data_IF_324769008092
#
_entry.id   IF_324769008092
#
_cell.length_a   1.000
_cell.length_b   1.000
_cell.length_c   1.000
_cell.angle_alpha   90.00
_cell.angle_beta   90.00
_cell.angle_gamma   90.00
#
_symmetry.space_group_name_H-M   'P 1'
#
loop_
_entity.id
_entity.type
_entity.pdbx_description
1 polymer ?
#
# COMPACT_ATOMS: atom_id res chain seq x y z
N UNK A 1 -26.81 72.21 -35.92
CA UNK A 1 -26.91 72.18 -34.48
C UNK A 1 -26.00 70.49 -34.79
N UNK A 2 -24.72 70.45 -34.79
CA UNK A 2 -24.04 70.51 -33.80
C UNK A 2 -24.06 69.72 -32.70
N UNK A 3 -22.99 68.77 -32.10
CA UNK A 3 -22.68 68.49 -31.38
C UNK A 3 -22.99 66.97 -30.87
N UNK A 4 -22.22 65.87 -31.31
CA UNK A 4 -19.75 65.90 -31.16
C UNK A 4 -19.55 64.66 -31.23
N UNK A 5 -18.42 64.24 -32.27
CA UNK A 5 -17.00 64.47 -32.18
C UNK A 5 -16.50 64.39 -30.64
N UNK A 6 -15.93 63.41 -30.30
CA UNK A 6 -14.24 63.43 -31.39
C UNK A 6 -13.39 61.95 -30.38
N UNK A 7 -12.65 60.82 -31.50
CA UNK A 7 -12.05 60.63 -31.20
C UNK A 7 -11.62 59.27 -30.54
N UNK A 8 -11.33 58.17 -30.53
CA UNK A 8 -9.85 57.60 -31.05
C UNK A 8 -9.22 57.35 -29.52
N UNK A 9 -8.52 55.66 -29.68
CA UNK A 9 -7.66 55.11 -29.04
C UNK A 9 -7.28 54.31 -29.48
N UNK A 10 -6.71 53.42 -30.18
CA UNK A 10 -5.90 52.58 -30.58
C UNK A 10 -5.38 51.13 -29.39
N UNK A 11 -6.02 50.58 -28.98
CA UNK A 11 -4.97 49.32 -28.15
C UNK A 11 -4.56 48.26 -28.80
N UNK A 12 -4.22 48.03 -29.95
CA UNK A 12 -3.31 46.88 -30.41
C UNK A 12 -2.65 46.37 -29.33
N UNK A 13 -3.18 44.96 -28.30
CA UNK A 13 -2.66 43.97 -28.07
C UNK A 13 -2.14 43.32 -28.58
N UNK A 14 -0.76 43.43 -28.53
CA UNK A 14 0.05 42.22 -29.11
C UNK A 14 0.09 41.04 -28.21
N UNK A 15 -0.62 39.81 -28.60
CA UNK A 15 -0.21 39.11 -27.97
C UNK A 15 1.28 38.46 -28.03
N UNK A 16 2.43 38.38 -27.62
CA UNK A 16 3.58 37.94 -27.53
C UNK A 16 3.26 37.13 -26.58
N UNK A 17 3.23 35.65 -27.35
CA UNK A 17 3.46 33.88 -27.01
C UNK A 17 5.37 34.43 -27.35
N UNK A 18 5.39 34.62 -25.78
CA UNK A 18 7.33 34.23 -25.82
C UNK A 18 6.84 33.31 -24.93
N UNK A 19 6.96 32.34 -25.80
CA UNK A 19 7.37 30.96 -25.57
C UNK A 19 8.55 30.65 -25.14
N UNK A 20 9.52 31.20 -24.09
CA UNK A 20 10.99 30.88 -23.61
C UNK A 20 10.80 30.15 -22.42
N UNK A 21 10.97 28.65 -23.01
CA UNK A 21 11.67 27.89 -22.11
C UNK A 21 12.23 28.37 -20.93
N UNK A 22 12.15 28.55 -19.92
CA UNK A 22 13.76 28.31 -18.91
C UNK A 22 12.72 27.27 -17.84
N UNK A 23 12.89 25.97 -18.05
CA UNK A 23 12.64 24.88 -17.24
C UNK A 23 13.58 25.06 -15.90
N UNK A 24 13.15 26.20 -14.89
CA UNK A 24 13.57 25.80 -13.87
C UNK A 24 13.36 25.11 -12.68
N UNK A 25 13.50 23.79 -12.62
CA UNK A 25 13.15 22.67 -12.12
C UNK A 25 13.79 23.25 -10.70
N UNK A 26 12.88 23.93 -9.66
CA UNK A 26 12.99 24.52 -8.74
C UNK A 26 11.69 23.32 -8.26
N UNK A 27 12.42 22.25 -7.18
CA UNK A 27 11.88 21.19 -6.62
C UNK A 27 11.11 21.77 -5.92
N UNK A 28 9.98 21.90 -6.30
CA UNK A 28 8.83 22.25 -4.97
C UNK A 28 8.72 21.47 -3.74
N UNK A 29 9.64 22.23 -3.05
CA UNK A 29 9.24 21.41 -1.70
C UNK A 29 8.34 22.10 -0.81
N UNK A 30 7.09 21.41 -1.10
CA UNK A 30 5.98 22.30 -0.08
C UNK A 30 6.23 22.04 1.40
N UNK A 31 6.15 23.03 2.12
CA UNK A 31 6.45 23.17 3.65
C UNK A 31 6.43 21.77 4.55
N UNK A 32 7.48 21.73 4.33
CA UNK A 32 8.25 20.10 5.19
C UNK A 32 7.80 20.40 6.34
N UNK A 33 8.02 21.22 7.18
CA UNK A 33 7.85 21.77 8.82
C UNK A 33 6.55 21.63 9.22
N UNK A 34 5.55 22.27 8.30
CA UNK A 34 4.10 22.27 8.76
C UNK A 34 3.35 20.61 8.42
N UNK A 35 3.92 19.68 7.80
CA UNK A 35 3.74 18.24 7.33
C UNK A 35 4.33 17.32 8.39
N UNK A 36 5.18 17.73 8.70
CA UNK A 36 6.15 17.08 9.87
C UNK A 36 5.33 17.17 11.51
N UNK A 37 4.78 18.46 11.46
CA UNK A 37 3.85 18.53 12.94
C UNK A 37 2.56 18.07 12.90
N UNK A 38 2.15 18.05 11.60
CA UNK A 38 0.53 17.68 11.26
C UNK A 38 0.05 15.41 11.38
N UNK A 39 1.52 15.62 11.42
CA UNK A 39 2.19 14.13 10.82
C UNK A 39 1.95 13.29 12.10
N UNK A 40 1.41 14.03 13.60
CA UNK A 40 1.76 13.34 14.78
C UNK A 40 0.28 13.89 15.28
N UNK A 41 -0.76 13.45 14.51
CA UNK A 41 -2.21 13.72 15.27
C UNK A 41 -2.77 12.24 15.55
N UNK A 42 -2.65 12.53 16.84
CA UNK A 42 -2.87 11.01 17.64
C UNK A 42 -4.38 11.35 17.73
N UNK A 43 -5.08 10.93 16.76
CA UNK A 43 -6.67 10.49 16.99
C UNK A 43 -6.93 9.44 17.39
N UNK A 44 -7.68 9.83 18.70
CA UNK A 44 -9.03 9.26 19.23
C UNK A 44 -8.86 7.48 20.23
N UNK A 45 -8.38 6.77 18.95
CA UNK A 45 -7.90 5.88 19.76
C UNK A 45 -6.26 5.04 18.54
N UNK A 46 -5.43 5.36 19.75
CA UNK A 46 -3.67 4.99 19.54
C UNK A 46 -3.69 3.95 19.13
N UNK A 47 -3.09 3.59 17.62
CA UNK A 47 -2.83 2.07 17.22
C UNK A 47 -1.51 1.77 18.20
N UNK A 48 -1.42 0.16 18.29
CA UNK A 48 -0.45 -0.39 19.30
C UNK A 48 0.89 0.19 18.31
N UNK A 49 1.84 0.61 19.30
CA UNK A 49 3.58 1.06 19.20
C UNK A 49 4.05 -0.53 19.24
N UNK A 50 4.73 -0.31 18.35
CA UNK A 50 5.38 -2.42 17.53
C UNK A 50 6.87 -1.90 17.80
N UNK A 51 7.43 -0.64 17.63
CA UNK A 51 8.81 -0.50 17.34
C UNK A 51 8.89 0.96 18.36
N UNK A 52 9.21 1.03 19.63
CA UNK A 52 10.31 2.07 19.82
C UNK A 52 10.88 2.85 18.99
N UNK A 53 11.02 3.97 18.87
CA UNK A 53 11.90 4.71 18.04
C UNK A 53 13.23 5.12 18.52
N UNK A 54 13.29 5.01 19.80
CA UNK A 54 14.46 5.02 20.65
C UNK A 54 15.15 4.19 20.42
N UNK A 55 14.85 2.93 19.50
CA UNK A 55 15.69 2.15 19.33
C UNK A 55 16.62 2.13 17.90
N UNK A 56 15.70 3.13 16.69
CA UNK A 56 15.78 3.21 15.82
C UNK A 56 17.55 4.50 15.46
N UNK A 57 18.44 4.47 15.15
CA UNK A 57 19.35 5.20 14.93
C UNK A 57 18.82 5.96 13.48
N UNK A 58 19.63 7.19 13.21
CA UNK A 58 19.54 7.55 11.98
C UNK A 58 20.04 6.85 10.26
N UNK A 59 19.59 6.88 9.79
CA UNK A 59 20.02 5.37 8.42
C UNK A 59 21.50 6.46 7.68
N UNK A 60 22.46 5.54 8.00
CA UNK A 60 23.59 5.85 7.55
C UNK A 60 23.29 4.84 5.92
N UNK A 61 23.79 5.88 5.04
CA UNK A 61 23.61 5.34 3.70
C UNK A 61 25.17 4.17 3.36
N UNK A 62 24.94 3.00 3.03
CA UNK A 62 25.61 1.88 2.65
C UNK A 62 24.85 2.20 0.94
N UNK A 63 26.05 2.24 -0.06
CA UNK A 63 25.76 2.43 -1.25
C UNK A 63 24.41 1.84 -1.88
N UNK A 64 23.85 0.59 -1.37
CA UNK A 64 22.84 -0.31 -1.63
C UNK A 64 21.07 0.17 -1.16
N UNK A 65 21.09 1.35 -0.24
CA UNK A 65 19.81 1.82 -0.05
C UNK A 65 19.17 2.20 -1.09
N UNK A 66 17.90 1.78 -1.74
CA UNK A 66 17.34 2.60 -3.04
C UNK A 66 16.42 3.76 -2.37
N UNK A 67 17.19 4.70 -2.39
CA UNK A 67 16.68 6.15 -1.45
C UNK A 67 15.53 6.91 -2.15
N UNK A 68 15.10 6.12 -3.56
CA UNK A 68 14.41 6.13 -4.08
C UNK A 68 12.67 5.77 -3.94
N UNK A 69 12.37 4.56 -3.55
CA UNK A 69 11.60 3.64 -3.17
C UNK A 69 10.95 3.86 -1.55
N UNK A 70 12.19 4.28 -0.42
CA UNK A 70 11.86 5.04 0.76
C UNK A 70 11.44 6.74 0.39
N UNK A 71 11.59 7.19 -0.62
CA UNK A 71 11.33 8.73 -0.54
C UNK A 71 9.90 8.46 -1.54
N UNK A 72 9.84 7.40 -2.84
CA UNK A 72 8.32 7.23 -2.67
C UNK A 72 6.87 6.65 -1.91
N UNK A 73 7.66 5.72 -0.44
CA UNK A 73 7.17 5.19 0.28
C UNK A 73 6.51 6.45 1.40
N UNK A 74 7.56 7.83 1.45
CA UNK A 74 7.54 8.66 2.19
C UNK A 74 6.02 9.65 1.41
N UNK A 75 6.27 9.61 0.16
CA UNK A 75 5.05 10.69 -0.90
C UNK A 75 3.27 9.78 -0.54
N UNK A 76 3.50 8.33 -0.40
CA UNK A 76 2.18 7.89 -0.13
C UNK A 76 2.18 7.44 1.10
N UNK A 77 2.93 7.90 2.27
CA UNK A 77 2.71 8.02 3.88
C UNK A 77 1.73 9.89 3.91
N UNK A 78 2.52 10.36 2.83
CA UNK A 78 2.01 11.95 3.29
C UNK A 78 1.02 12.18 2.01
N UNK A 79 0.67 11.95 1.43
CA UNK A 79 -0.30 11.65 0.05
C UNK A 79 -1.57 11.64 0.64
N UNK A 80 -2.38 12.98 1.66
CA UNK A 80 -3.92 12.73 2.30
C UNK A 80 -5.19 12.62 1.51
N UNK A 81 -4.31 12.23 -0.56
CA UNK A 81 -5.47 12.68 -1.32
C UNK A 81 -4.78 10.87 -1.79
N UNK A 82 -5.57 10.06 -2.86
CA UNK A 82 -5.77 9.11 -3.88
C UNK A 82 -5.78 8.07 -2.51
N UNK A 83 -4.65 6.66 -2.85
CA UNK A 83 -4.86 5.64 -2.23
C UNK A 83 -4.97 5.84 -0.29
N UNK A 84 -4.32 7.10 0.18
CA UNK A 84 -4.09 6.62 1.26
C UNK A 84 -5.71 7.34 1.92
N UNK A 85 -6.41 8.24 1.02
CA UNK A 85 -7.58 8.48 1.96
C UNK A 85 -8.69 7.71 1.71
N UNK A 86 -8.25 6.71 0.70
CA UNK A 86 -9.86 5.63 0.60
C UNK A 86 -9.37 4.34 1.33
N UNK A 87 -7.92 4.24 2.23
CA UNK A 87 -7.56 3.39 2.80
C UNK A 87 -8.13 3.92 3.99
N UNK A 88 -8.19 5.00 4.53
CA UNK A 88 -8.75 5.72 5.85
C UNK A 88 -10.24 5.84 5.62
N UNK A 89 -11.16 5.45 4.59
CA UNK A 89 -12.52 5.71 4.28
C UNK A 89 -12.59 3.77 4.29
N UNK A 90 -11.88 2.93 4.04
CA UNK A 90 -12.56 1.38 4.24
C UNK A 90 -12.20 0.91 5.90
N UNK A 91 -10.98 1.63 6.09
CA UNK A 91 -11.19 1.46 7.79
C UNK A 91 -12.40 1.70 8.37
N UNK A 92 -12.61 2.83 7.86
CA UNK A 92 -13.62 3.10 8.39
C UNK A 92 -15.48 2.78 8.63
N UNK A 93 -15.61 2.04 6.86
CA UNK A 93 -16.84 1.37 6.48
C UNK A 93 -16.61 0.16 7.40
N UNK A 94 -15.53 -0.80 7.58
CA UNK A 94 -15.14 -1.53 7.75
C UNK A 94 -14.90 -1.87 9.75
N UNK A 95 -14.85 -0.57 10.05
CA UNK A 95 -15.01 -0.46 11.44
C UNK A 95 -14.27 -1.08 12.61
N UNK A 96 -12.84 -1.11 11.43
CA UNK A 96 -11.66 -1.76 12.13
C UNK A 96 -11.44 -1.17 13.77
N UNK A 97 -11.13 -2.77 14.44
CA UNK A 97 -9.95 -1.92 15.57
C UNK A 97 -9.00 -1.41 15.22
N UNK A 98 -8.16 -1.19 16.42
CA UNK A 98 -7.06 -0.08 16.11
C UNK A 98 -5.56 -1.34 15.95
N UNK A 99 -5.87 -2.48 16.28
CA UNK A 99 -5.38 -3.64 16.77
C UNK A 99 -6.20 -4.25 15.15
N UNK A 100 -6.27 -4.18 14.13
CA UNK A 100 -6.50 -4.83 13.32
C UNK A 100 -5.91 -3.73 12.11
N UNK A 101 -5.24 -4.88 11.54
CA UNK A 101 -4.27 -4.47 9.63
C UNK A 101 -5.58 -4.83 8.63
N UNK A 102 -5.58 -3.57 7.79
CA UNK A 102 -6.15 -4.34 6.61
C UNK A 102 -4.99 -3.99 5.80
N UNK A 103 -4.73 -5.17 4.56
CA UNK A 103 -4.15 -5.71 3.73
C UNK A 103 -4.20 -6.13 2.79
N UNK A 104 -3.83 -5.16 1.60
CA UNK A 104 -4.85 -5.15 0.56
C UNK A 104 -4.15 -5.16 -0.72
N UNK A 105 -2.79 -3.78 -0.44
CA UNK A 105 -2.08 -3.62 -1.26
C UNK A 105 -2.00 -2.78 -2.39
N UNK A 106 -1.66 -1.46 -2.84
CA UNK A 106 -1.33 -0.14 -3.62
C UNK A 106 -1.69 -1.18 -5.18
N UNK A 107 -2.63 0.51 -5.84
CA UNK A 107 -2.89 0.26 -7.04
C UNK A 107 -1.26 0.44 -7.81
N UNK A 108 -0.22 0.22 -8.26
CA UNK A 108 0.98 1.16 -9.53
C UNK A 108 0.71 0.13 -10.47
N UNK A 109 0.11 0.73 -11.56
CA UNK A 109 0.11 -0.11 -13.00
C UNK A 109 0.81 -0.45 -13.55
N UNK A 110 2.24 0.27 -12.86
CA UNK A 110 3.54 -0.07 -13.94
C UNK A 110 4.79 -0.60 -13.29
N UNK A 111 4.31 -1.59 -11.94
CA UNK A 111 5.28 -2.19 -11.09
C UNK A 111 5.22 -3.83 -11.07
N UNK A 112 5.40 -4.31 -12.32
CA UNK A 112 6.01 -5.58 -12.83
C UNK A 112 6.87 -6.26 -11.55
N UNK A 113 7.75 -5.47 -10.65
CA UNK A 113 8.26 -5.79 -9.51
C UNK A 113 8.14 -5.75 -8.03
N UNK A 114 6.78 -4.99 -8.17
CA UNK A 114 6.46 -5.67 -6.75
C UNK A 114 5.06 -7.01 -6.59
N UNK A 115 5.35 -7.65 -5.57
CA UNK A 115 5.11 -8.95 -5.12
C UNK A 115 3.35 -8.53 -4.78
N UNK A 116 2.76 -9.72 -5.71
CA UNK A 116 0.88 -9.42 -4.87
C UNK A 116 1.20 -10.06 -3.52
N UNK A 117 0.12 -9.31 -3.07
CA UNK A 117 -0.41 -9.95 -1.46
C UNK A 117 -0.34 -11.91 -1.21
N UNK A 118 0.83 -12.18 -0.99
CA UNK A 118 0.97 -13.07 -0.76
C UNK A 118 1.42 -13.60 0.87
N UNK A 119 0.31 -14.46 1.50
CA UNK A 119 0.33 -14.34 2.64
C UNK A 119 0.79 -15.75 2.71
N UNK A 120 1.75 -16.48 2.06
CA UNK A 120 2.44 -17.55 2.50
C UNK A 120 3.79 -17.40 2.26
N UNK A 121 4.25 -16.05 1.59
CA UNK A 121 5.78 -15.67 1.67
C UNK A 121 5.75 -15.62 3.25
N UNK A 122 7.11 -16.11 3.54
CA UNK A 122 7.92 -15.40 4.67
C UNK A 122 8.55 -14.06 5.10
N UNK A 123 8.28 -13.00 4.09
CA UNK A 123 8.86 -12.46 3.72
C UNK A 123 7.97 -11.29 3.78
N UNK A 124 6.58 -11.63 3.75
CA UNK A 124 5.79 -10.77 3.33
C UNK A 124 5.42 -9.34 4.86
N UNK A 125 5.37 -9.59 5.81
CA UNK A 125 6.03 -8.98 7.15
C UNK A 125 7.03 -8.24 7.33
N UNK A 126 8.56 -9.38 7.20
CA UNK A 126 9.45 -8.80 7.15
C UNK A 126 9.79 -7.78 6.36
N UNK A 127 9.52 -7.57 5.05
CA UNK A 127 9.44 -6.67 3.78
C UNK A 127 9.23 -4.78 4.87
N UNK A 128 7.67 -5.13 4.57
CA UNK A 128 7.05 -3.84 5.72
C UNK A 128 7.54 -3.53 7.16
N UNK A 129 8.19 -4.75 7.83
CA UNK A 129 9.05 -4.13 8.90
C UNK A 129 10.27 -3.16 9.02
N UNK A 130 11.11 -3.51 7.63
CA UNK A 130 11.94 -3.23 7.29
C UNK A 130 11.97 -1.67 6.75
N UNK A 131 10.33 -1.53 5.68
CA UNK A 131 10.77 -0.66 5.01
C UNK A 131 10.32 0.57 6.09
N UNK A 132 9.46 0.08 7.23
CA UNK A 132 9.02 1.04 8.46
C UNK A 132 9.98 1.66 8.94
N UNK A 133 11.13 0.22 9.59
CA UNK A 133 12.29 0.60 9.71
C UNK A 133 13.31 1.64 9.17
N UNK A 134 13.56 1.44 7.80
CA UNK A 134 14.71 1.95 6.50
C UNK A 134 13.75 3.57 7.10
N UNK A 135 12.55 4.07 7.07
CA UNK A 135 12.10 4.72 6.70
C UNK A 135 12.06 5.92 7.84
N UNK A 136 11.55 5.10 9.49
CA UNK A 136 12.12 5.81 10.52
C UNK A 136 13.47 6.66 10.63
N UNK A 137 14.11 5.96 10.32
CA UNK A 137 15.86 6.21 10.31
C UNK A 137 16.11 7.33 9.13
N UNK A 138 15.26 7.15 7.99
CA UNK A 138 15.48 8.46 6.62
C UNK A 138 14.91 9.88 7.49
N UNK A 139 13.73 9.67 8.34
CA UNK A 139 13.27 10.51 8.93
C UNK A 139 14.11 11.41 10.17
N UNK A 140 15.06 10.64 11.14
CA UNK A 140 15.88 10.89 11.51
C UNK A 140 17.18 11.50 11.17
N UNK A 141 17.61 11.28 9.73
CA UNK A 141 18.30 11.66 9.14
C UNK A 141 17.83 13.27 8.62
N UNK A 142 19.14 14.19 9.72
CA UNK A 142 19.52 15.89 9.08
C UNK A 142 19.80 15.88 7.42
N UNK A 143 18.98 16.84 7.22
CA UNK A 143 19.35 17.06 5.74
C UNK A 143 20.58 18.14 5.81
N UNK A 144 21.38 17.58 5.50
CA UNK A 144 23.20 18.69 5.95
C UNK A 144 22.96 19.55 4.75
N UNK A 145 23.27 20.64 4.79
CA UNK A 145 23.13 21.87 3.80
C UNK A 145 24.23 21.62 3.42
N UNK A 146 24.22 22.42 2.03
CA UNK A 146 25.85 22.83 1.12
C UNK A 146 26.40 24.09 1.91
N UNK A 147 27.81 23.89 2.16
CA UNK A 147 28.11 25.26 2.81
C UNK A 147 27.91 26.48 1.60
N UNK A 148 27.32 27.18 2.27
CA UNK A 148 27.02 28.81 1.13
C UNK A 148 28.52 29.15 1.58
N UNK A 149 28.90 29.98 0.23
CA UNK A 149 30.70 30.58 -0.53
C UNK A 149 30.76 31.39 0.47
N UNK A 150 29.56 32.24 0.60
CA UNK A 150 30.00 33.30 1.68
C UNK A 150 29.92 32.99 3.27
N UNK A 151 29.76 31.96 3.83
CA UNK A 151 29.70 31.56 5.45
C UNK A 151 31.16 30.97 5.83
N UNK A 152 31.44 31.49 7.15
CA UNK A 152 32.79 30.99 7.56
C UNK A 152 32.28 29.43 8.38
N UNK A 153 33.31 28.47 8.34
CA UNK A 153 33.27 27.48 8.08
C UNK A 153 33.07 27.32 10.38
N UNK A 154 33.11 27.75 11.31
CA UNK A 154 32.21 28.13 12.76
C UNK A 154 30.92 28.04 11.57
N UNK A 155 30.57 29.21 11.55
CA UNK A 155 29.06 29.28 10.96
C UNK A 155 27.94 28.37 10.68
N UNK A 156 29.05 27.67 9.36
CA UNK A 156 28.38 26.16 8.38
C UNK A 156 28.29 25.07 10.04
N UNK A 157 28.93 25.02 10.89
CA UNK A 157 29.16 23.62 11.65
C UNK A 157 27.97 23.99 12.87
N UNK A 158 28.03 25.34 13.44
CA UNK A 158 26.72 25.53 14.08
C UNK A 158 25.76 25.55 13.30
N UNK A 159 25.11 25.82 12.18
CA UNK A 159 23.99 25.20 11.39
C UNK A 159 23.85 24.07 11.28
N UNK A 160 25.10 22.66 10.94
CA UNK A 160 24.69 21.57 10.85
C UNK A 160 24.21 21.63 12.46
N UNK A 161 24.74 21.56 13.44
CA UNK A 161 24.48 21.37 14.58
C UNK A 161 23.33 21.65 15.28
N UNK A 162 22.83 22.94 14.82
CA UNK A 162 21.16 23.44 14.73
C UNK A 162 20.55 22.28 14.27
N UNK A 163 20.58 22.57 13.08
CA UNK A 163 19.31 21.31 12.06
C UNK A 163 19.98 19.77 12.75
N UNK A 164 20.78 19.46 13.16
CA UNK A 164 20.85 18.09 13.56
C UNK A 164 19.59 18.38 15.32
N UNK A 165 20.22 19.18 15.89
CA UNK A 165 19.21 19.16 17.36
C UNK A 165 17.62 19.66 16.96
N UNK A 166 17.14 20.00 15.61
CA UNK A 166 16.21 20.13 15.70
C UNK A 166 15.63 18.66 14.96
N UNK A 167 15.99 18.25 13.97
CA UNK A 167 15.69 17.00 13.94
C UNK A 167 15.55 15.57 15.05
N UNK A 168 16.31 15.75 15.94
CA UNK A 168 16.21 15.38 17.06
C UNK A 168 15.27 15.94 17.69
N UNK A 169 14.88 16.80 17.88
CA UNK A 169 13.54 17.14 18.68
C UNK A 169 12.02 16.72 17.88
N UNK A 170 12.42 17.09 16.65
CA UNK A 170 11.11 16.70 16.10
C UNK A 170 10.93 15.04 16.06
N UNK A 171 11.72 14.23 16.02
CA UNK A 171 11.81 12.71 15.55
C UNK A 171 12.04 11.94 17.17
N UNK A 172 11.97 12.56 18.26
CA UNK A 172 12.31 12.72 19.86
C UNK A 172 11.07 11.45 20.02
N UNK A 173 9.52 11.77 19.73
CA UNK A 173 8.58 10.90 19.94
C UNK A 173 8.50 9.98 18.91
N UNK A 174 8.89 10.10 17.57
CA UNK A 174 8.50 8.99 16.68
C UNK A 174 8.10 7.59 16.66
N UNK A 175 7.83 6.90 16.56
CA UNK A 175 7.55 5.02 17.03
C UNK A 175 7.18 4.61 15.79
N UNK A 176 7.47 3.39 15.26
CA UNK A 176 6.47 2.33 14.54
C UNK A 176 5.17 2.32 14.86
N UNK A 177 3.91 2.80 14.67
CA UNK A 177 2.50 1.82 15.15
C UNK A 177 2.41 1.20 14.14
N UNK A 178 0.90 0.16 14.84
CA UNK A 178 0.34 -0.71 13.76
C UNK A 178 0.00 0.00 12.29
N UNK A 179 -0.11 0.76 11.87
CA UNK A 179 -0.24 2.07 11.20
C UNK A 179 0.64 2.31 10.22
N UNK A 180 1.55 2.34 10.57
CA UNK A 180 3.29 2.71 9.89
C UNK A 180 3.36 1.25 9.10
N UNK A 181 3.28 0.26 9.89
CA UNK A 181 3.38 -1.06 9.78
C UNK A 181 2.46 -1.14 8.13
N UNK A 182 1.26 -1.50 8.76
CA UNK A 182 0.04 -1.67 7.36
C UNK A 182 0.43 -0.64 6.12
N UNK A 183 0.97 0.82 6.34
CA UNK A 183 1.20 1.22 5.29
C UNK A 183 2.38 0.63 4.46
N UNK A 184 3.25 0.55 4.90
CA UNK A 184 4.31 -0.61 4.68
C UNK A 184 4.10 -1.91 3.86
N UNK A 185 2.74 -2.43 4.93
CA UNK A 185 2.53 -3.91 4.25
C UNK A 185 1.81 -3.64 2.43
N UNK A 186 0.82 -2.29 2.75
CA UNK A 186 0.23 -1.97 1.81
C UNK A 186 0.78 -1.38 0.26
N UNK A 187 2.18 -0.40 0.65
CA UNK A 187 2.60 0.21 -0.17
C UNK A 187 3.48 -1.12 -1.09
N UNK A 188 4.12 -1.81 -0.50
CA UNK A 188 4.92 -3.13 -0.90
C UNK A 188 4.66 -4.24 -1.99
N UNK A 189 2.78 -4.44 -1.58
CA UNK A 189 2.35 -4.98 -2.39
C UNK A 189 0.88 -4.58 -3.10
N UNK A 190 0.85 -5.69 -4.69
CA UNK A 190 -0.43 -5.09 -5.32
C UNK A 190 -1.31 -5.96 -4.42
N UNK A 191 -2.69 -5.30 -5.07
CA UNK A 191 -3.70 -6.20 -4.92
C UNK A 191 -4.10 -7.32 -5.65
N UNK A 192 -5.18 -8.48 -5.11
CA UNK A 192 -5.55 -9.39 -5.73
C UNK A 192 -7.04 -8.97 -6.55
N UNK A 193 -6.74 -9.01 -7.67
CA UNK A 193 -7.94 -8.89 -8.14
C UNK A 193 -8.83 -10.21 -8.81
N UNK A 194 -10.46 -10.04 -8.91
CA UNK A 194 -11.31 -11.29 -9.07
C UNK A 194 -12.05 -11.02 -10.25
N UNK A 195 -11.27 -11.09 -11.30
CA UNK A 195 -11.73 -10.69 -12.82
C UNK A 195 -13.47 -10.32 -12.60
N UNK A 196 -13.81 -9.63 -13.87
CA UNK A 196 -15.13 -9.28 -14.44
C UNK A 196 -16.03 -10.65 -15.13
N UNK A 197 -14.91 -11.68 -15.62
CA UNK A 197 -15.29 -12.68 -16.38
C UNK A 197 -15.08 -14.38 -14.94
N UNK A 198 -15.68 -15.19 -15.56
CA UNK A 198 -15.39 -16.56 -14.81
C UNK A 198 -15.03 -17.73 -15.80
N UNK A 199 -13.89 -18.35 -15.34
CA UNK A 199 -13.23 -19.67 -16.38
C UNK A 199 -12.82 -20.59 -15.31
N UNK A 200 -12.23 -22.07 -15.72
CA UNK A 200 -11.76 -22.80 -15.44
C UNK A 200 -10.97 -21.86 -13.90
N UNK A 201 -9.48 -21.35 -13.71
CA UNK A 201 -9.16 -20.31 -13.01
C UNK A 201 -9.41 -19.16 -12.28
N UNK A 202 -10.55 -18.99 -12.66
CA UNK A 202 -11.49 -18.06 -11.98
C UNK A 202 -13.11 -17.80 -11.49
N UNK A 203 -13.56 -18.38 -10.45
CA UNK A 203 -14.32 -18.56 -10.34
C UNK A 203 -15.56 -18.18 -9.01
N UNK A 204 -16.83 -18.50 -9.03
CA UNK A 204 -17.81 -18.57 -7.72
C UNK A 204 -18.62 -19.98 -7.82
N UNK A 205 -18.30 -20.54 -6.97
CA UNK A 205 -19.53 -22.18 -6.99
C UNK A 205 -19.98 -22.29 -5.46
N UNK A 206 -21.20 -22.40 -5.65
CA UNK A 206 -22.00 -22.85 -4.05
C UNK A 206 -22.07 -24.38 -4.30
N UNK A 207 -21.84 -25.00 -3.30
CA UNK A 207 -22.17 -26.52 -3.32
C UNK A 207 -23.36 -26.52 -1.83
N UNK A 208 -24.51 -26.13 -2.49
CA UNK A 208 -25.72 -26.12 -1.93
C UNK A 208 -25.96 -27.71 -0.83
N UNK A 209 -24.92 -28.77 -1.06
CA UNK A 209 -25.35 -29.51 0.05
C UNK A 209 -24.67 -29.59 0.72
N UNK A 210 -23.41 -29.00 0.81
CA UNK A 210 -22.54 -28.76 2.37
C UNK A 210 -22.37 -26.91 2.59
N UNK A 211 -23.75 -26.50 2.19
CA UNK A 211 -23.94 -25.14 1.96
C UNK A 211 -22.11 -24.23 2.33
N UNK A 212 -21.53 -24.94 0.76
CA UNK A 212 -20.13 -23.93 0.90
C UNK A 212 -19.92 -22.77 -0.43
N UNK A 213 -19.61 -21.78 0.07
CA UNK A 213 -19.01 -21.17 -1.37
C UNK A 213 -17.62 -20.96 -1.46
N UNK A 214 -17.40 -21.27 -2.48
CA UNK A 214 -16.04 -21.22 -3.08
C UNK A 214 -15.46 -20.27 -4.09
N UNK A 215 -14.51 -19.23 -3.59
CA UNK A 215 -14.37 -18.31 -4.59
C UNK A 215 -12.62 -18.78 -4.75
N UNK A 216 -12.47 -18.82 -6.33
CA UNK A 216 -11.00 -18.71 -6.68
C UNK A 216 -10.27 -17.76 -8.11
N UNK A 217 -9.51 -17.05 -7.80
CA UNK A 217 -9.01 -16.63 -8.86
C UNK A 217 -7.43 -16.67 -9.02
N UNK A 218 -7.09 -16.37 -10.15
CA UNK A 218 -5.37 -16.15 -10.31
C UNK A 218 -5.01 -14.72 -9.66
N UNK A 219 -3.05 -14.78 -9.15
CA UNK A 219 -2.25 -14.05 -8.72
C UNK A 219 -1.23 -13.60 -9.43
N UNK A 220 -0.98 -13.19 -10.65
CA UNK A 220 -1.84 -12.09 -11.14
C UNK A 220 -2.96 -12.83 -12.39
N UNK A 221 -3.95 -11.97 -12.32
CA UNK A 221 -4.98 -12.48 -13.08
C UNK A 221 -4.41 -12.82 -14.60
N UNK A 222 -5.37 -14.08 -14.63
CA UNK A 222 -4.81 -14.54 -16.40
C UNK A 222 -6.00 -15.18 -16.72
N UNK A 223 -6.13 -14.83 -17.81
CA UNK A 223 -7.36 -15.57 -18.91
C UNK A 223 -6.88 -17.01 -19.05
N UNK A 224 -8.27 -17.71 -19.30
CA UNK A 224 -7.76 -19.70 -19.48
C UNK A 224 -7.24 -19.31 -21.30
N UNK A 225 -8.10 -18.43 -22.06
CA UNK A 225 -7.19 -18.31 -22.98
C UNK A 225 -5.79 -18.10 -23.50
N UNK A 226 -5.32 -17.13 -22.73
CA UNK A 226 -3.83 -16.91 -22.14
C UNK A 226 -3.00 -18.31 -22.10
N UNK A 227 -3.61 -19.22 -21.15
CA UNK A 227 -2.72 -20.21 -20.85
C UNK A 227 -2.42 -21.13 -22.42
N UNK A 228 -2.97 -20.91 -23.45
CA UNK A 228 -2.59 -21.64 -24.88
C UNK A 228 -1.26 -20.99 -25.51
N UNK A 229 -0.84 -19.86 -24.33
CA UNK A 229 0.15 -19.16 -25.26
C UNK A 229 1.38 -19.03 -24.15
N UNK A 230 0.96 -19.65 -22.73
CA UNK A 230 2.05 -20.11 -21.35
C UNK A 230 3.08 -21.14 -21.76
N UNK A 231 3.82 -20.73 -21.49
CA UNK A 231 4.98 -22.30 -21.62
C UNK A 231 4.48 -23.58 -20.67
N UNK A 232 4.98 -24.15 -21.33
CA UNK A 232 4.13 -25.63 -20.46
C UNK A 232 4.67 -25.83 -18.79
N UNK A 233 6.15 -24.98 -18.95
CA UNK A 233 6.67 -25.32 -17.13
C UNK A 233 6.20 -23.95 -16.63
N UNK A 234 5.73 -23.24 -17.25
CA UNK A 234 4.80 -21.98 -16.16
C UNK A 234 4.17 -22.40 -14.97
N UNK A 235 4.52 -21.90 -13.61
CA UNK A 235 3.48 -21.72 -12.73
C UNK A 235 2.76 -20.77 -12.61
N UNK A 236 1.26 -21.32 -12.66
CA UNK A 236 0.26 -20.51 -12.07
C UNK A 236 -0.09 -20.30 -10.96
N UNK A 237 -0.23 -18.92 -10.34
CA UNK A 237 -1.02 -19.33 -8.84
C UNK A 237 -2.27 -19.11 -8.80
N UNK A 238 -2.91 -19.75 -7.89
CA UNK A 238 -4.15 -19.69 -7.89
C UNK A 238 -4.24 -19.09 -6.33
N UNK A 239 -5.24 -18.78 -6.09
CA UNK A 239 -5.50 -18.04 -4.40
C UNK A 239 -7.39 -18.95 -4.47
N UNK A 240 -7.64 -19.72 -3.77
CA UNK A 240 -8.61 -20.01 -3.23
C UNK A 240 -9.28 -20.07 -1.60
N UNK A 241 -10.09 -19.76 -1.53
CA UNK A 241 -10.88 -19.80 -0.26
C UNK A 241 -12.62 -20.17 -0.19
N UNK A 242 -12.54 -21.05 0.69
CA UNK A 242 -14.26 -21.62 1.41
C UNK A 242 -14.75 -20.87 2.17
N UNK A 243 -15.71 -20.41 2.23
CA UNK A 243 -17.35 -20.24 3.04
C UNK A 243 -18.22 -20.46 3.56
N UNK A 244 -18.42 -20.96 4.92
CA UNK A 244 -19.97 -21.22 4.96
C UNK A 244 -20.65 -20.17 4.61
N UNK A 245 -21.54 -20.56 3.84
CA UNK A 245 -22.71 -19.46 3.25
C UNK A 245 -24.00 -19.99 3.03
N UNK A 246 -25.31 -19.37 3.61
CA UNK A 246 -26.74 -20.09 3.04
C UNK A 246 -26.92 -19.83 1.90
N UNK A 247 -28.05 -20.17 1.24
CA UNK A 247 -28.34 -20.48 -0.36
C UNK A 247 -28.63 -19.44 -0.35
N UNK A 248 -29.21 -18.04 0.09
CA UNK A 248 -29.70 -16.69 -0.13
C UNK A 248 -28.34 -15.90 0.30
N UNK A 249 -27.31 -16.34 1.31
CA UNK A 249 -25.90 -15.48 0.85
C UNK A 249 -25.45 -15.91 -0.34
N UNK A 250 -25.22 -16.78 -0.81
CA UNK A 250 -24.63 -17.12 -1.77
C UNK A 250 -25.09 -17.12 -3.20
N UNK A 251 -26.31 -16.82 -3.35
CA UNK A 251 -27.30 -16.25 -4.36
C UNK A 251 -27.35 -14.53 -4.07
N UNK A 252 -26.88 -13.88 -3.22
CA UNK A 252 -27.13 -12.18 -3.08
C UNK A 252 -25.80 -12.08 -3.67
N UNK A 253 -24.44 -13.35 -3.35
CA UNK A 253 -23.45 -12.61 -3.36
C UNK A 253 -22.79 -13.16 -4.80
N UNK A 254 -23.19 -14.12 -5.61
CA UNK A 254 -23.09 -14.13 -7.16
C UNK A 254 -24.00 -13.26 -7.87
N UNK A 255 -24.90 -12.67 -7.51
CA UNK A 255 -25.89 -11.82 -8.20
C UNK A 255 -25.25 -10.45 -8.10
N UNK A 256 -24.24 -10.31 -7.45
CA UNK A 256 -23.55 -8.93 -7.00
C UNK A 256 -22.59 -8.92 -8.27
N UNK A 257 -21.90 -10.41 -8.34
CA UNK A 257 -20.98 -10.45 -9.85
C UNK A 257 -21.76 -10.77 -11.17
N UNK A 258 -22.60 -11.24 -11.40
CA UNK A 258 -23.30 -10.89 -12.47
C UNK A 258 -24.17 -9.92 -12.85
N UNK A 259 -24.50 -9.00 -12.10
CA UNK A 259 -25.15 -7.53 -12.61
C UNK A 259 -24.12 -6.80 -12.45
N UNK A 260 -22.81 -6.56 -12.62
CA UNK A 260 -21.34 -5.88 -12.51
C UNK A 260 -21.94 -5.45 -14.12
N UNK A 261 -21.36 -4.14 -14.01
CA UNK A 261 -20.93 -3.39 -15.07
C UNK A 261 -19.52 -3.31 -15.04
N UNK A 262 -18.58 -4.08 -15.55
CA UNK A 262 -17.77 -4.44 -16.00
C UNK A 262 -16.45 -3.98 -14.56
N UNK A 263 -17.09 -3.97 -13.49
CA UNK A 263 -16.39 -3.19 -11.94
C UNK A 263 -15.47 -4.23 -11.51
N UNK A 264 -14.35 -4.32 -11.32
CA UNK A 264 -13.14 -4.91 -10.91
C UNK A 264 -13.61 -5.17 -9.48
N UNK A 265 -14.14 -6.76 -8.39
CA UNK A 265 -13.59 -6.64 -7.44
C UNK A 265 -12.16 -6.88 -7.02
N UNK A 266 -12.11 -6.55 -6.21
CA UNK A 266 -10.78 -6.84 -5.14
C UNK A 266 -10.53 -7.79 -3.76
N UNK A 267 -9.73 -8.29 -3.60
CA UNK A 267 -10.04 -9.04 -2.15
C UNK A 267 -8.88 -8.28 -1.27
N UNK A 268 -9.11 -8.02 0.01
CA UNK A 268 -8.36 -7.87 0.97
C UNK A 268 -8.57 -8.82 2.25
N UNK A 269 -7.21 -8.55 2.87
CA UNK A 269 -7.57 -9.74 4.42
C UNK A 269 -7.53 -8.69 5.40
N UNK A 270 -8.21 -9.00 6.64
CA UNK A 270 -8.19 -8.24 7.99
C UNK A 270 -7.63 -8.77 8.45
N UNK A 271 -6.02 -8.66 9.63
CA UNK A 271 -5.57 -9.69 10.30
C UNK A 271 -5.53 -9.05 11.49
N UNK A 272 -6.01 -9.40 12.90
CA UNK A 272 -5.98 -9.68 13.63
C UNK A 272 -4.33 -9.39 14.12
N UNK A 273 -3.78 -8.46 14.91
CA UNK A 273 -2.24 -8.59 15.30
C UNK A 273 -2.58 -8.46 17.05
N UNK A 274 -1.48 -9.55 17.28
CA UNK A 274 -1.39 -10.01 18.62
C UNK A 274 0.09 -9.76 19.35
N UNK A 275 0.46 -9.47 20.14
CA UNK A 275 2.37 -10.02 20.79
C UNK A 275 3.07 -11.06 20.09
N UNK A 276 2.25 -12.28 19.99
CA UNK A 276 2.99 -13.21 19.22
C UNK A 276 2.87 -13.31 17.76
N UNK A 277 2.12 -12.99 16.83
CA UNK A 277 1.83 -12.88 15.99
C UNK A 277 0.93 -12.25 14.88
N UNK A 278 0.30 -12.76 13.93
CA UNK A 278 -0.97 -12.14 13.22
C UNK A 278 -1.71 -13.74 12.93
N UNK A 279 -2.91 -12.97 13.08
CA UNK A 279 -4.28 -14.12 12.55
C UNK A 279 -5.24 -13.53 11.90
N UNK A 280 -5.94 -14.48 10.70
CA UNK A 280 -6.55 -13.77 9.75
C UNK A 280 -7.93 -13.71 10.35
N UNK A 281 -8.84 -12.93 10.41
CA UNK A 281 -10.00 -12.79 10.97
C UNK A 281 -10.66 -12.71 9.92
N UNK A 282 -10.60 -11.51 9.00
CA UNK A 282 -11.55 -12.23 7.91
C UNK A 282 -11.02 -12.09 6.40
N UNK A 283 -12.10 -12.12 4.95
CA UNK A 283 -11.49 -11.66 3.61
C UNK A 283 -12.67 -10.61 3.51
N UNK A 284 -12.51 -9.70 3.23
CA UNK A 284 -12.87 -8.41 2.36
C UNK A 284 -13.10 -8.35 0.96
N UNK A 285 -14.44 -8.29 0.25
CA UNK A 285 -14.38 -8.35 -0.95
C UNK A 285 -14.97 -6.64 -1.34
N UNK A 286 -14.37 -6.44 -2.18
CA UNK A 286 -14.47 -5.09 -2.20
C UNK A 286 -14.95 -4.53 -4.09
N UNK A 287 -15.34 -3.94 -4.56
CA UNK A 287 -15.56 -3.35 -5.47
C UNK A 287 -15.20 -2.00 -5.98
N UNK A 288 -13.96 -1.80 -7.14
CA UNK A 288 -13.24 -0.70 -7.34
C UNK A 288 -14.35 0.73 -8.16
N UNK A 289 -14.58 1.73 -7.26
CA UNK A 289 -15.45 2.54 -7.87
C UNK A 289 -14.88 3.69 -8.88
N UNK A 290 -13.44 3.40 -9.13
CA UNK A 290 -13.39 4.29 -9.88
C UNK A 290 -12.03 5.45 -9.56
N UNK A 291 -12.60 6.31 -10.12
CA UNK A 291 -11.31 7.47 -9.84
C UNK A 291 -11.15 7.82 -8.06
N UNK A 292 -10.13 8.58 -7.86
CA UNK A 292 -9.17 8.58 -6.76
C UNK A 292 -9.18 7.32 -5.90
N UNK A 293 -9.53 6.15 -6.13
CA UNK A 293 -9.14 4.74 -5.81
C UNK A 293 -10.12 4.52 -4.64
N UNK A 294 -11.48 4.82 -4.96
CA UNK A 294 -12.41 4.60 -4.10
C UNK A 294 -12.97 3.26 -4.05
N UNK A 295 -13.24 2.51 -2.97
CA UNK A 295 -13.63 1.13 -3.02
C UNK A 295 -15.45 1.43 -2.24
N UNK A 296 -16.38 0.03 -2.58
CA UNK A 296 -17.26 -0.28 -2.16
C UNK A 296 -17.01 -1.38 -1.38
N UNK A 297 -17.29 -1.59 -0.12
CA UNK A 297 -17.35 -2.90 0.40
C UNK A 297 -18.69 -3.68 -0.13
N UNK A 298 -18.24 -5.06 -0.50
CA UNK A 298 -19.53 -5.62 -0.98
C UNK A 298 -19.94 -7.07 0.04
N UNK A 299 -18.68 -7.60 0.85
CA UNK A 299 -18.93 -8.63 1.44
C UNK A 299 -18.12 -8.52 2.63
N UNK A 300 -18.02 -9.19 3.92
CA UNK A 300 -16.95 -9.58 4.55
C UNK A 300 -17.50 -10.95 5.06
N UNK A 301 -16.38 -11.43 4.63
CA UNK A 301 -16.49 -13.52 4.74
C UNK A 301 -15.46 -13.76 5.50
N UNK A 302 -15.92 -14.74 6.80
CA UNK A 302 -15.08 -15.56 7.55
C UNK A 302 -14.50 -16.78 7.13
N UNK A 303 -13.78 -17.22 5.89
CA UNK A 303 -12.98 -18.12 5.41
C UNK A 303 -12.78 -19.46 6.56
N UNK A 304 -13.25 -20.59 5.98
CA UNK A 304 -12.97 -21.92 6.86
C UNK A 304 -11.74 -21.98 6.48
N UNK A 305 -11.01 -21.89 5.15
CA UNK A 305 -10.07 -22.39 4.38
C UNK A 305 -9.08 -21.49 3.46
N UNK A 306 -8.40 -21.06 3.15
CA UNK A 306 -7.31 -20.63 2.15
C UNK A 306 -6.24 -21.04 1.58
N UNK A 307 -6.40 -21.76 0.21
CA UNK A 307 -5.41 -22.45 -0.28
C UNK A 307 -4.50 -21.53 -1.18
N UNK A 308 -3.29 -21.62 -1.38
CA UNK A 308 -2.71 -21.25 -2.49
C UNK A 308 -1.94 -22.35 -3.11
N UNK A 309 -2.31 -22.07 -4.21
CA UNK A 309 -2.00 -23.39 -5.38
C UNK A 309 -1.38 -23.05 -6.12
N UNK A 310 -0.15 -23.84 -6.62
CA UNK A 310 0.63 -23.64 -7.95
C UNK A 310 0.30 -24.49 -9.04
N UNK A 311 -0.38 -24.22 -10.00
CA UNK A 311 -1.01 -25.33 -11.56
C UNK A 311 0.03 -24.71 -12.46
N UNK A 312 0.14 -25.67 -13.42
CA UNK A 312 0.31 -25.56 -15.02
C UNK A 312 -0.40 -25.11 -15.79
N UNK A 313 -0.25 -24.96 -17.18
CA UNK A 313 -1.03 -24.34 -17.88
C UNK A 313 -2.20 -25.58 -18.04
N UNK A 314 -1.94 -26.71 -17.82
CA UNK A 314 -3.46 -27.99 -17.98
C UNK A 314 -3.56 -28.26 -17.09
N UNK A 315 -3.59 -27.38 -15.75
CA UNK A 315 -4.07 -27.42 -14.69
C UNK A 315 -3.74 -28.46 -13.32
N UNK A 316 -2.85 -28.99 -13.95
CA UNK A 316 -2.10 -30.07 -13.26
C UNK A 316 -1.49 -28.99 -11.77
N UNK A 317 -2.08 -29.64 -10.92
CA UNK A 317 -1.66 -29.22 -9.51
C UNK A 317 0.18 -29.44 -9.31
N UNK A 318 0.85 -28.66 -8.87
CA UNK A 318 2.58 -28.96 -8.44
C UNK A 318 2.36 -28.50 -7.39
N UNK A 319 1.96 -27.65 -6.57
CA UNK A 319 1.89 -27.39 -4.91
C UNK A 319 0.82 -26.81 -4.20
N UNK A 320 0.52 -27.26 -3.19
CA UNK A 320 -0.92 -26.91 -2.76
C UNK A 320 -0.24 -26.54 -1.33
N UNK A 321 -0.80 -25.06 -0.45
CA UNK A 321 -0.33 -24.39 0.57
C UNK A 321 -1.88 -24.26 1.32
N UNK A 322 -1.97 -24.65 2.53
CA UNK A 322 -3.45 -23.94 3.03
C UNK A 322 -2.87 -23.31 4.27
N UNK A 323 -3.60 -21.98 4.33
CA UNK A 323 -3.11 -20.50 5.26
C UNK A 323 -4.21 -21.22 6.54
N UNK A 324 -3.18 -21.05 7.57
CA UNK A 324 -4.04 -21.23 8.96
C UNK A 324 -4.49 -20.55 9.12
N UNK A 325 -6.32 -20.48 9.59
CA UNK A 325 -6.85 -19.00 9.96
C UNK A 325 -6.86 -19.03 10.96
N UNK A 326 -7.05 -19.86 11.92
CA UNK A 326 -7.15 -19.82 13.12
C UNK A 326 -5.94 -19.83 14.27
N UNK A 327 -4.77 -20.41 13.39
CA UNK A 327 -3.63 -20.24 14.04
C UNK A 327 -2.62 -19.23 13.83
N UNK A 328 -2.11 -18.37 14.92
CA UNK A 328 -1.37 -17.36 14.86
C UNK A 328 -0.05 -17.29 13.49
N UNK A 329 0.44 -16.81 12.92
CA UNK A 329 1.49 -16.58 12.29
C UNK A 329 2.52 -16.13 12.71
N UNK A 330 3.43 -16.55 13.50
CA UNK A 330 4.64 -16.36 14.39
C UNK A 330 5.45 -15.04 13.39
N UNK A 331 4.99 -13.78 14.12
CA UNK A 331 5.85 -13.06 13.38
C UNK A 331 6.01 -11.49 14.01
N UNK A 332 7.26 -11.25 14.67
CA UNK A 332 7.31 -10.42 15.75
C UNK A 332 7.78 -8.99 14.95
N UNK A 333 6.87 -8.00 14.56
CA UNK A 333 7.29 -6.60 14.21
C UNK A 333 8.72 -6.38 15.75
N UNK A 334 9.86 -5.69 14.84
CA UNK A 334 10.84 -5.23 15.64
C UNK A 334 11.96 -4.99 15.19
N UNK A 335 13.05 -4.73 15.85
CA UNK A 335 14.30 -4.92 15.39
C UNK A 335 15.23 -5.93 15.54
N UNK A 336 14.88 -7.16 16.42
CA UNK A 336 15.25 -8.09 16.13
C UNK A 336 15.50 -9.13 14.50
N UNK A 337 13.92 -8.68 14.21
CA UNK A 337 13.92 -8.93 13.17
C UNK A 337 14.14 -8.34 12.03
N UNK A 338 14.57 -7.34 12.03
CA UNK A 338 15.11 -6.70 11.34
C UNK A 338 16.90 -6.67 11.21
N UNK A 339 17.39 -7.03 12.29
CA UNK A 339 18.78 -7.78 12.63
C UNK A 339 18.66 -8.93 11.67
N UNK A 340 17.95 -9.89 11.43
CA UNK A 340 17.95 -11.15 10.77
C UNK A 340 18.03 -10.97 9.44
N UNK A 341 16.94 -10.30 9.17
CA UNK A 341 17.01 -9.77 7.50
C UNK A 341 18.13 -9.25 6.89
N UNK A 342 19.10 -8.51 7.87
CA UNK A 342 19.81 -8.07 7.13
C UNK A 342 21.40 -8.97 7.39
N UNK A 343 21.42 -9.89 8.29
CA UNK A 343 22.39 -11.23 8.18
C UNK A 343 22.50 -11.88 6.97
N UNK A 344 20.75 -11.88 6.71
CA UNK A 344 20.72 -12.48 5.04
C UNK A 344 21.01 -11.84 3.80
N UNK A 345 21.81 -11.12 3.51
CA UNK A 345 22.04 -10.23 2.35
C UNK A 345 22.36 -11.83 1.40
N UNK A 346 22.18 -11.98 -0.21
CA UNK A 346 22.53 -12.43 -0.77
C UNK A 346 23.94 -12.93 -1.20
#
# INVERSE_FOLDING_TARGET
MIHGRILTTCLLLPLCISACSKQDSKLYIPDKEDQLSKRIDVIAHPRPVVIAGQKITALHLDKMSDESFLQDFQNYIVDTKGAKKSFLALRQQLKLRPDQILLFGVRKKDSIGIPIVDLTSPDLFSRANNLAIQHLALLKRSSIPEKDPYETTDTYQQRIKAKQQQTEKLTAKANIDLGRIEDALNFSNRWIEIPDYFDQLNRIDYDADQALLTIQTTAPVIHEDDLRMASEDALIRLIRFQVKASAEQAKSLISVWDNREQASVYMAFVLDYQAQGLAIDRIVLMEYLGMDQQFRVIEQLKPQQIYVEDVRPDLTLVQQQVIPLQQIRPFQFGMSTYAETQGKAP
#
